data_IF_808146381992
#
_entry.id   IF_808146381992
#
_cell.length_a   1.000
_cell.length_b   1.000
_cell.length_c   1.000
_cell.angle_alpha   90.00
_cell.angle_beta   90.00
_cell.angle_gamma   90.00
#
_symmetry.space_group_name_H-M   'P 1'
#
loop_
_entity.id
_entity.type
_entity.pdbx_description
1 polymer ?
#
# COMPACT_ATOMS: atom_id res chain seq x y z
N UNK A 1 -0.88 -7.96 29.42
CA UNK A 1 0.22 -8.00 27.67
C UNK A 1 -0.28 -6.83 26.66
N UNK A 2 -0.09 -5.92 26.01
CA UNK A 2 -0.67 -5.32 24.97
C UNK A 2 -0.04 -6.45 23.52
N UNK A 3 -1.01 -7.17 23.23
CA UNK A 3 -1.18 -7.75 21.98
C UNK A 3 -0.58 -7.03 21.14
N UNK A 4 0.07 -6.08 20.74
CA UNK A 4 0.46 -5.25 19.65
C UNK A 4 0.03 -6.01 18.08
N UNK A 5 -0.93 -6.13 17.67
CA UNK A 5 -1.26 -6.53 16.51
C UNK A 5 -0.03 -6.41 15.16
N UNK A 6 0.11 -7.34 15.11
CA UNK A 6 1.40 -6.90 14.14
C UNK A 6 1.39 -5.60 12.39
N UNK A 7 2.01 -4.98 12.54
CA UNK A 7 2.06 -4.02 11.35
C UNK A 7 2.37 -4.44 10.44
N UNK A 8 1.77 -5.12 9.56
CA UNK A 8 2.04 -5.68 8.48
C UNK A 8 2.01 -4.78 6.77
N UNK A 9 1.63 -3.90 6.83
CA UNK A 9 1.67 -2.72 6.13
C UNK A 9 3.08 -2.52 6.19
N UNK A 10 3.32 -1.54 7.47
CA UNK A 10 4.90 -0.97 7.55
C UNK A 10 6.11 -2.14 7.38
N UNK A 11 6.00 -3.34 7.56
CA UNK A 11 6.85 -4.43 7.55
C UNK A 11 6.82 -4.28 5.78
N UNK A 12 5.49 -4.76 5.05
CA UNK A 12 6.03 -4.85 4.01
C UNK A 12 6.55 -3.74 2.88
N UNK A 13 6.41 -2.20 3.67
CA UNK A 13 6.25 -1.33 2.97
C UNK A 13 7.99 -0.82 3.02
N UNK A 14 8.46 -1.87 4.40
CA UNK A 14 9.75 -2.20 4.68
C UNK A 14 10.86 -2.72 4.00
N UNK A 15 9.90 -3.68 3.57
CA UNK A 15 10.81 -4.91 3.01
C UNK A 15 11.22 -4.05 1.38
N UNK A 16 9.95 -4.08 0.83
CA UNK A 16 10.09 -3.20 -0.52
C UNK A 16 11.09 -2.22 -0.61
N UNK A 17 10.96 -1.29 0.88
CA UNK A 17 12.42 -0.24 0.64
C UNK A 17 13.57 -0.67 0.38
N UNK A 18 13.71 -2.07 1.65
CA UNK A 18 15.30 -2.82 1.28
C UNK A 18 15.57 -3.86 0.66
N UNK A 19 14.64 -3.67 -1.09
CA UNK A 19 15.17 -4.02 -2.13
C UNK A 19 14.26 -5.53 -2.22
N UNK A 20 13.12 -6.04 -1.17
CA UNK A 20 12.03 -7.02 -2.06
C UNK A 20 11.29 -6.62 -2.21
N UNK A 21 11.47 -6.26 -3.82
CA UNK A 21 10.62 -5.52 -4.80
C UNK A 21 9.08 -6.35 -4.87
N UNK A 22 9.20 -7.97 -4.81
CA UNK A 22 8.19 -8.88 -4.71
C UNK A 22 7.23 -8.64 -3.05
N UNK A 23 7.27 -7.87 -2.33
CA UNK A 23 6.50 -7.45 -0.83
C UNK A 23 5.27 -7.12 -1.61
N UNK A 24 4.63 -7.90 -0.96
CA UNK A 24 3.08 -7.90 -1.13
C UNK A 24 2.19 -8.66 0.65
N UNK A 25 0.58 -7.80 0.33
CA UNK A 25 -0.43 -8.03 1.71
C UNK A 25 -1.12 -8.79 1.06
N UNK A 26 -1.65 -9.76 1.72
CA UNK A 26 -3.03 -10.36 1.13
C UNK A 26 -3.94 -9.77 1.61
N UNK A 27 -4.90 -9.50 0.71
CA UNK A 27 -6.19 -8.24 1.23
C UNK A 27 -7.38 -9.35 1.17
N UNK A 28 -7.87 -9.73 2.27
CA UNK A 28 -8.98 -10.14 2.77
C UNK A 28 -10.46 -9.46 3.10
N UNK A 29 -11.75 -9.55 2.26
CA UNK A 29 -12.79 -9.12 2.08
C UNK A 29 -14.00 -9.88 2.43
N UNK A 30 -14.65 -10.13 3.32
CA UNK A 30 -15.60 -10.92 3.35
C UNK A 30 -17.00 -10.73 1.79
N UNK A 31 -16.77 -10.03 0.86
CA UNK A 31 -17.29 -10.03 -0.27
C UNK A 31 -16.77 -9.84 -1.64
N UNK A 32 -15.71 -10.14 -1.17
CA UNK A 32 -14.45 -10.45 -2.16
C UNK A 32 -13.47 -11.42 -2.19
N UNK A 33 -13.19 -12.22 -3.28
CA UNK A 33 -11.77 -13.26 -3.17
C UNK A 33 -10.69 -12.69 -2.37
N UNK A 34 -9.72 -12.80 -2.25
CA UNK A 34 -8.13 -12.71 -0.88
C UNK A 34 -7.62 -12.71 -3.13
N UNK A 35 -7.46 -11.48 -2.58
CA UNK A 35 -6.19 -10.53 -3.56
C UNK A 35 -4.89 -10.44 -2.98
N UNK A 36 -3.58 -10.44 -3.87
CA UNK A 36 -2.58 -9.84 -3.35
C UNK A 36 -2.53 -8.09 -3.65
N UNK A 37 -2.10 -7.16 -2.57
CA UNK A 37 -1.46 -6.18 -2.65
C UNK A 37 -0.36 -5.93 -3.01
N UNK A 38 0.29 -5.57 -4.34
CA UNK A 38 1.75 -5.67 -3.92
C UNK A 38 2.15 -4.44 -3.16
N UNK A 39 3.28 -4.08 -2.55
CA UNK A 39 3.81 -3.19 -2.17
C UNK A 39 3.94 -1.88 -3.17
N UNK A 40 4.78 -2.23 -3.88
CA UNK A 40 5.15 -1.60 -5.49
C UNK A 40 3.90 -0.34 -5.20
N UNK A 41 3.14 -0.72 -5.29
CA UNK A 41 2.05 0.31 -5.45
C UNK A 41 1.76 1.37 -4.34
N UNK A 42 2.67 1.27 -3.76
CA UNK A 42 2.42 2.34 -2.20
C UNK A 42 3.57 3.55 -3.24
N UNK A 43 4.80 3.10 -3.78
CA UNK A 43 5.67 3.74 -4.24
C UNK A 43 5.46 4.44 -6.20
N UNK A 44 4.18 4.42 -6.10
CA UNK A 44 4.01 4.89 -7.25
C UNK A 44 4.07 5.99 -7.60
N UNK A 45 4.52 7.41 -9.12
CA UNK A 45 4.59 7.95 -9.30
C UNK A 45 3.41 8.99 -9.46
N UNK A 46 3.20 10.49 -9.08
CA UNK A 46 2.27 10.68 -9.58
C UNK A 46 1.72 10.91 -10.87
N UNK A 47 2.26 10.53 -12.01
CA UNK A 47 1.42 10.23 -12.99
C UNK A 47 0.64 8.59 -12.94
N UNK A 48 0.84 7.53 -12.47
CA UNK A 48 0.14 6.57 -12.22
C UNK A 48 -0.86 6.77 -11.03
N UNK A 49 -1.06 8.03 -10.60
CA UNK A 49 -2.68 8.57 -9.29
C UNK A 49 -3.91 8.44 -10.49
N UNK A 50 -4.41 7.94 -9.17
CA UNK A 50 -6.47 8.07 -10.14
C UNK A 50 -6.72 9.44 -9.97
N UNK A 51 -7.16 9.98 -11.12
CA UNK A 51 -7.57 11.62 -11.04
C UNK A 51 -7.63 12.29 -10.28
N UNK A 52 -8.80 11.53 -8.97
CA UNK A 52 -9.27 12.38 -8.08
C UNK A 52 -8.41 12.53 -6.89
N UNK A 53 -7.07 11.38 -7.06
CA UNK A 53 -6.05 11.64 -5.89
C UNK A 53 -5.16 13.11 -6.69
N UNK A 54 -4.70 12.79 -8.05
CA UNK A 54 -4.04 14.35 -8.54
C UNK A 54 -4.77 15.46 -8.45
N UNK A 55 -5.91 15.25 -8.19
CA UNK A 55 -6.92 17.07 -8.32
C UNK A 55 -6.91 17.44 -6.70
N UNK A 56 -6.94 16.76 -5.84
CA UNK A 56 -6.55 16.68 -4.31
C UNK A 56 -5.06 17.26 -4.32
N UNK A 57 -4.34 16.80 -4.89
CA UNK A 57 -2.68 17.31 -4.71
C UNK A 57 -2.20 18.71 -5.29
N UNK A 58 -3.38 19.11 -6.43
CA UNK A 58 -3.53 20.42 -7.39
C UNK A 58 -3.94 21.32 -6.34
N UNK A 59 -4.57 21.27 -5.39
CA UNK A 59 -5.18 22.38 -4.58
C UNK A 59 -3.83 23.03 -3.52
N UNK A 60 -3.74 24.49 -4.46
CA UNK A 60 -3.11 25.68 -3.64
C UNK A 60 -3.40 25.52 -2.35
N UNK A 61 -2.45 25.39 -1.15
CA UNK A 61 -2.56 25.99 0.21
C UNK A 61 -2.23 27.68 -0.16
#
# INVERSE_FOLDING_TARGET
>A
MPTSSPDLLGQALLDYQHGHHGAALTVQCSAADDEPLPAAYFFRTLLAMPELECKAGASPT
#
